data_IF_023051677340
#
_entry.id   IF_023051677340
#
_cell.length_a   1.000
_cell.length_b   1.000
_cell.length_c   1.000
_cell.angle_alpha   90.00
_cell.angle_beta   90.00
_cell.angle_gamma   90.00
#
_symmetry.space_group_name_H-M   'P 1'
#
loop_
_entity.id
_entity.type
_entity.pdbx_description
1 polymer ?
#
# COMPACT_ATOMS: atom_id res chain seq x y z
N UNK A 1 -10.81 6.53 -6.83
CA UNK A 1 -9.57 5.83 -6.81
C UNK A 1 -9.84 4.79 -6.00
N UNK A 2 -9.40 3.65 -6.46
CA UNK A 2 -8.32 2.71 -5.51
C UNK A 2 -7.38 2.40 -5.69
N UNK A 3 -6.71 1.70 -4.46
CA UNK A 3 -5.52 0.84 -4.59
C UNK A 3 -5.82 -0.25 -4.32
N UNK A 4 -5.10 -0.87 -5.13
CA UNK A 4 -4.18 -2.34 -4.65
C UNK A 4 -3.19 -2.26 -3.93
N UNK A 5 -3.05 -2.72 -2.61
CA UNK A 5 -2.02 -2.94 -1.89
C UNK A 5 -1.83 -4.11 -2.02
N UNK A 6 -0.15 -4.46 -2.42
CA UNK A 6 0.34 -5.76 -2.26
C UNK A 6 1.48 -6.08 -0.86
N UNK A 7 1.36 -6.56 0.17
CA UNK A 7 2.50 -6.74 0.60
C UNK A 7 3.72 -8.23 0.26
N UNK A 8 4.54 -8.35 0.85
CA UNK A 8 5.08 -9.49 -0.07
C UNK A 8 6.84 -9.30 1.10
N UNK A 9 7.83 -10.25 1.21
CA UNK A 9 8.83 -9.96 1.64
C UNK A 9 10.07 -11.39 0.68
N UNK A 10 11.12 -10.92 0.43
CA UNK A 10 11.83 -12.05 -0.24
C UNK A 10 12.75 -13.26 0.54
N UNK A 11 12.90 -13.83 -0.09
CA UNK A 11 13.39 -15.54 0.70
C UNK A 11 14.60 -14.64 1.09
N UNK A 12 15.02 -15.68 2.58
CA UNK A 12 16.13 -15.13 3.07
C UNK A 12 17.79 -15.43 2.66
N UNK A 13 17.85 -16.08 1.75
CA UNK A 13 18.67 -16.59 0.62
C UNK A 13 19.07 -14.69 -0.16
N UNK A 14 17.78 -14.23 -0.54
CA UNK A 14 17.79 -13.11 -1.72
C UNK A 14 18.22 -11.68 -0.82
N UNK A 15 19.61 -11.19 -1.38
CA UNK A 15 20.12 -9.61 -0.68
C UNK A 15 19.42 -8.60 -1.00
N UNK A 16 19.00 -8.05 0.54
CA UNK A 16 17.93 -7.06 -0.02
C UNK A 16 18.53 -6.28 -1.14
N UNK A 17 19.36 -5.43 -1.43
CA UNK A 17 19.95 -4.67 -2.74
C UNK A 17 19.51 -4.58 -3.96
N UNK A 18 19.44 -6.15 -4.07
CA UNK A 18 19.46 -7.16 -5.46
C UNK A 18 17.58 -6.95 -5.37
N UNK A 19 17.05 -7.31 -4.15
CA UNK A 19 15.84 -7.67 -4.72
C UNK A 19 15.07 -6.16 -4.36
N UNK A 20 15.66 -5.27 -4.09
CA UNK A 20 14.95 -3.77 -4.42
C UNK A 20 15.32 -3.13 -5.73
N UNK A 21 16.68 -3.76 -6.46
CA UNK A 21 16.91 -3.28 -7.73
C UNK A 21 15.68 -3.90 -9.01
N UNK A 22 15.54 -5.20 -8.34
CA UNK A 22 14.68 -6.36 -9.11
C UNK A 22 13.07 -5.35 -9.10
N UNK A 23 13.09 -5.13 -8.29
CA UNK A 23 11.28 -4.62 -7.83
C UNK A 23 11.35 -2.98 -8.53
N UNK A 24 12.26 -2.32 -8.25
CA UNK A 24 12.81 -0.88 -8.82
C UNK A 24 12.62 -0.86 -10.74
N UNK A 25 12.95 -2.25 -10.86
CA UNK A 25 13.48 -2.60 -12.85
C UNK A 25 11.80 -3.07 -13.11
N UNK A 26 11.01 -3.79 -11.86
CA UNK A 26 9.53 -3.87 -12.74
C UNK A 26 8.64 -2.98 -12.52
N UNK A 27 9.06 -1.69 -11.37
CA UNK A 27 7.83 -1.08 -11.03
C UNK A 27 8.37 0.04 -12.42
N UNK A 28 9.52 0.48 -12.55
CA UNK A 28 9.79 1.41 -14.07
C UNK A 28 9.40 0.75 -15.37
N UNK A 29 9.73 -0.57 -15.64
CA UNK A 29 9.17 -1.14 -16.87
C UNK A 29 7.27 -1.03 -16.86
N UNK A 30 6.68 -1.43 -15.66
CA UNK A 30 5.56 -1.00 -15.37
C UNK A 30 4.44 0.14 -15.62
N UNK A 31 5.51 0.90 -15.14
CA UNK A 31 4.80 2.80 -15.26
C UNK A 31 5.37 3.02 -16.79
N UNK A 32 6.13 2.95 -17.73
CA UNK A 32 6.55 2.92 -18.64
C UNK A 32 5.07 2.41 -19.88
N UNK A 33 4.89 0.91 -19.40
CA UNK A 33 3.97 0.25 -20.33
C UNK A 33 2.88 0.59 -19.68
N UNK A 34 1.98 1.44 -19.38
CA UNK A 34 0.69 2.19 -18.59
C UNK A 34 -0.34 1.45 -19.36
N UNK A 35 -1.34 0.52 -18.03
CA UNK A 35 -2.28 0.27 -18.53
C UNK A 35 -3.07 1.22 -18.04
N UNK A 36 -4.81 0.88 -19.37
CA UNK A 36 -5.47 1.73 -18.68
C UNK A 36 -6.33 1.88 -17.92
N UNK A 37 -6.40 3.32 -16.84
CA UNK A 37 -6.51 3.47 -15.88
C UNK A 37 -5.77 3.52 -14.86
N UNK A 38 -4.26 2.67 -14.87
CA UNK A 38 -3.20 2.83 -14.03
C UNK A 38 -2.84 3.90 -13.55
N UNK A 39 -2.79 4.22 -12.42
CA UNK A 39 -2.31 5.64 -12.54
C UNK A 39 -0.61 5.96 -11.69
N UNK A 40 -0.13 5.29 -10.99
CA UNK A 40 1.15 5.34 -10.51
C UNK A 40 1.29 3.74 -9.34
N UNK A 41 2.55 3.61 -9.16
CA UNK A 41 3.03 2.55 -8.16
C UNK A 41 3.79 3.54 -7.09
N UNK A 42 3.56 3.20 -5.93
CA UNK A 42 4.78 3.11 -4.48
C UNK A 42 5.30 2.34 -3.96
N UNK A 43 6.28 1.88 -3.95
CA UNK A 43 6.63 0.80 -3.09
C UNK A 43 7.50 1.35 -1.59
N UNK A 44 7.27 0.53 -0.42
CA UNK A 44 7.75 0.92 0.65
C UNK A 44 8.89 -0.30 1.32
N UNK A 45 9.32 0.00 1.57
CA UNK A 45 10.22 -1.11 2.69
C UNK A 45 9.80 -0.70 4.52
N UNK A 46 8.92 -1.83 5.13
CA UNK A 46 8.49 -1.62 6.00
C UNK A 46 8.71 -2.21 6.67
N UNK A 47 8.85 -2.09 8.31
CA UNK A 47 9.25 -2.70 9.97
C UNK A 47 8.09 -2.79 10.88
N UNK A 48 7.80 -3.83 11.32
CA UNK A 48 7.15 -4.24 12.57
C UNK A 48 5.01 -4.49 12.16
N UNK A 49 5.11 -4.79 10.61
CA UNK A 49 3.80 -5.03 10.26
C UNK A 49 3.24 -6.18 10.68
N UNK A 50 2.57 -6.69 12.36
CA UNK A 50 2.58 -7.41 12.61
C UNK A 50 1.12 -8.45 12.41
N UNK A 51 0.69 -7.60 11.20
CA UNK A 51 -0.12 -8.80 10.16
C UNK A 51 0.00 -9.76 9.07
N UNK A 52 1.40 -9.39 8.96
CA UNK A 52 2.44 -10.26 8.15
C UNK A 52 3.20 -11.21 8.78
N UNK A 53 3.15 -12.13 8.20
CA UNK A 53 3.69 -13.77 8.71
C UNK A 53 5.24 -13.79 8.64
N UNK A 54 5.84 -12.32 8.79
CA UNK A 54 7.66 -12.49 8.82
C UNK A 54 8.06 -11.88 10.01
N UNK A 55 9.40 -11.81 11.02
CA UNK A 55 9.34 -10.62 11.46
C UNK A 55 10.54 -9.81 11.32
N UNK A 56 10.45 -9.71 10.29
CA UNK A 56 11.80 -8.76 9.78
C UNK A 56 11.04 -7.62 8.81
N UNK A 57 11.79 -7.39 7.53
CA UNK A 57 11.62 -6.23 6.47
C UNK A 57 10.18 -7.30 5.87
N UNK A 58 9.15 -6.52 5.20
CA UNK A 58 8.58 -6.70 4.28
C UNK A 58 8.49 -5.24 3.26
N UNK A 59 7.79 -5.48 2.00
CA UNK A 59 7.44 -4.45 1.14
C UNK A 59 5.73 -4.30 0.72
N UNK A 60 5.24 -2.99 0.68
CA UNK A 60 4.20 -2.69 0.52
C UNK A 60 4.27 -1.83 -0.61
N UNK A 61 3.53 -2.44 -1.48
CA UNK A 61 3.11 -1.77 -2.68
C UNK A 61 2.30 -1.21 -3.18
N UNK A 62 1.46 -0.01 -3.15
CA UNK A 62 0.52 0.43 -3.54
C UNK A 62 0.16 0.95 -4.97
N UNK A 63 -0.56 0.18 -5.71
CA UNK A 63 -1.19 0.57 -7.39
C UNK A 63 -2.09 1.12 -7.16
N UNK A 64 -1.97 2.69 -7.89
CA UNK A 64 -3.30 3.62 -7.75
C UNK A 64 -3.57 3.90 -8.67
N UNK A 65 -5.49 3.15 -8.76
CA UNK A 65 -6.10 2.53 -10.17
C UNK A 65 -7.57 3.67 -9.83
N UNK A 66 -8.18 3.70 -11.03
CA UNK A 66 -9.17 4.59 -11.22
C UNK A 66 -10.57 3.92 -10.65
N UNK A 67 -10.49 2.43 -11.04
CA UNK A 67 -11.61 1.98 -10.60
C UNK A 67 -11.47 0.54 -10.64
N UNK A 68 -12.27 -0.69 -10.77
CA UNK A 68 -11.94 -2.23 -10.58
C UNK A 68 -11.57 -2.67 -11.88
N UNK A 69 -12.44 -1.79 -12.47
CA UNK A 69 -11.84 -2.88 -14.02
C UNK A 69 -10.38 -2.38 -14.51
N UNK A 70 -9.54 -1.08 -14.03
CA UNK A 70 -8.26 -0.85 -14.45
C UNK A 70 -7.42 -1.79 -13.57
N UNK A 71 -8.01 -2.48 -12.46
CA UNK A 71 -7.27 -3.94 -11.57
C UNK A 71 -7.05 -5.12 -12.60
N UNK A 72 -7.78 -5.68 -13.31
CA UNK A 72 -7.92 -6.35 -14.41
C UNK A 72 -6.82 -6.50 -15.29
N UNK A 73 -6.50 -5.32 -15.68
CA UNK A 73 -5.82 -4.54 -16.54
C UNK A 73 -4.24 -4.45 -16.46
N UNK A 74 -4.40 -4.05 -15.01
CA UNK A 74 -2.70 -3.97 -14.74
C UNK A 74 -2.35 -5.36 -14.29
N UNK A 75 -2.97 -6.45 -13.99
CA UNK A 75 -2.76 -7.76 -13.27
C UNK A 75 -2.23 -8.38 -15.00
N UNK A 76 -3.34 -8.12 -16.11
CA UNK A 76 -2.59 -8.41 -17.49
C UNK A 76 -1.55 -7.88 -17.68
N UNK A 77 -1.37 -6.65 -17.79
CA UNK A 77 0.57 -5.40 -17.93
C UNK A 77 0.89 -6.28 -17.42
N UNK A 78 1.10 -6.54 -15.98
CA UNK A 78 1.95 -6.67 -15.55
C UNK A 78 3.15 -8.38 -15.16
N UNK A 79 2.07 -9.33 -15.82
CA UNK A 79 2.09 -10.69 -16.20
C UNK A 79 2.91 -10.85 -17.52
N UNK A 80 2.60 -9.79 -18.70
CA UNK A 80 2.92 -10.16 -20.04
C UNK A 80 3.77 -9.31 -20.63
N UNK A 81 4.11 -9.22 -21.92
CA UNK A 81 5.02 -8.31 -22.30
C UNK A 81 6.18 -7.59 -22.04
N UNK A 82 6.36 -7.12 -21.93
CA UNK A 82 7.63 -6.48 -21.57
C UNK A 82 7.59 -6.34 -20.01
N UNK A 83 6.58 -6.39 -19.33
CA UNK A 83 7.12 -6.55 -17.95
C UNK A 83 7.44 -8.00 -17.44
N UNK A 84 6.90 -9.23 -18.17
CA UNK A 84 6.69 -9.96 -17.68
C UNK A 84 8.18 -10.86 -16.92
N UNK A 85 9.02 -10.67 -17.35
CA UNK A 85 10.26 -11.10 -16.87
C UNK A 85 10.65 -10.63 -15.69
N UNK A 86 10.58 -9.21 -15.79
CA UNK A 86 10.81 -8.33 -14.29
C UNK A 86 9.81 -8.69 -13.00
N UNK A 87 8.47 -9.02 -13.36
CA UNK A 87 7.65 -9.54 -12.73
C UNK A 87 7.74 -11.01 -12.25
N UNK A 88 8.65 -12.13 -12.92
CA UNK A 88 8.67 -12.82 -12.91
C UNK A 88 9.90 -13.28 -11.82
N UNK A 89 11.28 -12.83 -12.11
CA UNK A 89 12.37 -12.07 -11.73
C UNK A 89 11.81 -11.83 -10.00
N UNK A 90 11.15 -10.93 -9.73
CA UNK A 90 10.59 -10.19 -8.27
C UNK A 90 9.59 -11.47 -7.81
N UNK A 91 8.80 -12.12 -8.06
CA UNK A 91 7.78 -13.30 -7.95
C UNK A 91 8.50 -14.48 -7.35
N UNK A 92 9.82 -15.25 -8.45
CA UNK A 92 10.33 -16.00 -7.52
C UNK A 92 11.40 -16.25 -6.60
N UNK A 93 11.60 -14.75 -6.65
CA UNK A 93 12.35 -13.68 -5.12
C UNK A 93 11.71 -13.94 -4.06
N UNK A 94 10.48 -13.84 -3.96
CA UNK A 94 9.76 -13.34 -2.91
C UNK A 94 9.22 -14.88 -2.26
N UNK A 95 9.21 -14.67 -0.99
CA UNK A 95 9.11 -16.11 0.13
C UNK A 95 7.78 -16.17 0.20
N UNK A 96 6.86 -15.25 0.07
CA UNK A 96 5.23 -15.12 0.07
C UNK A 96 4.78 -13.36 -0.12
N UNK A 97 3.63 -13.18 0.12
CA UNK A 97 3.06 -12.11 0.00
C UNK A 97 1.23 -12.27 0.05
N UNK A 98 0.50 -11.02 0.34
CA UNK A 98 -0.93 -11.29 0.61
C UNK A 98 -1.68 -9.57 -0.26
N UNK A 99 -2.49 -9.03 -0.77
CA UNK A 99 -3.14 -8.40 -0.93
C UNK A 99 -4.53 -8.23 -0.37
N UNK A 100 -4.68 -6.70 -0.44
CA UNK A 100 -5.74 -5.70 -0.28
C UNK A 100 -6.10 -4.71 -0.76
N UNK A 101 -7.10 -4.46 -0.86
CA UNK A 101 -8.28 -3.24 -1.80
C UNK A 101 -8.59 -2.27 -1.10
N UNK A 102 -8.34 -1.14 -1.19
CA UNK A 102 -8.41 -0.29 -0.18
C UNK A 102 -9.04 0.68 -1.56
N UNK A 103 -9.87 1.87 -0.80
CA UNK A 103 -10.39 2.98 -1.21
C UNK A 103 -10.14 4.31 -1.03
N UNK A 104 -10.24 5.41 -1.32
CA UNK A 104 -9.74 6.65 -1.17
C UNK A 104 -10.95 7.61 0.01
N UNK A 105 -10.99 7.50 0.82
CA UNK A 105 -11.88 8.39 1.52
C UNK A 105 -11.79 9.60 2.25
N UNK A 106 -10.72 10.29 1.94
CA UNK A 106 -10.09 11.36 2.24
C UNK A 106 -8.63 12.09 1.82
N UNK A 107 -8.09 13.07 1.69
CA UNK A 107 -7.30 13.52 1.47
C UNK A 107 -6.94 13.74 -0.57
N UNK A 108 -5.77 13.33 -0.84
CA UNK A 108 -5.93 13.12 -2.51
C UNK A 108 -4.75 11.46 -2.49
N UNK A 109 -4.48 11.72 -3.77
CA UNK A 109 -4.24 9.82 -3.71
C UNK A 109 -2.41 10.52 -4.42
N UNK A 110 -2.04 11.41 -3.58
CA UNK A 110 -0.08 11.70 -3.87
C UNK A 110 0.09 10.97 -2.43
N UNK A 111 1.06 10.06 -2.62
CA UNK A 111 1.81 9.60 -1.89
C UNK A 111 3.33 9.50 -1.73
N UNK A 112 3.97 11.00 -2.43
CA UNK A 112 4.88 11.26 -2.90
C UNK A 112 5.05 11.98 -1.35
N UNK A 113 5.00 11.89 -0.29
CA UNK A 113 5.05 12.72 1.10
C UNK A 113 5.04 11.80 1.86
N UNK A 114 4.58 10.42 1.80
CA UNK A 114 4.43 9.44 2.76
C UNK A 114 5.51 9.09 3.19
N UNK A 115 5.84 9.27 5.18
CA UNK A 115 6.71 9.12 5.57
C UNK A 115 6.15 7.80 7.03
N UNK A 116 4.98 7.97 7.34
CA UNK A 116 4.21 7.04 8.19
C UNK A 116 2.52 6.91 7.43
N UNK A 117 2.77 5.22 7.90
CA UNK A 117 1.18 4.87 7.75
C UNK A 117 0.59 4.25 9.13
N UNK A 118 -0.53 4.70 9.84
CA UNK A 118 -1.22 4.10 10.49
C UNK A 118 -2.41 3.49 10.13
N UNK A 119 -2.22 1.70 10.40
CA UNK A 119 -3.31 0.92 10.21
C UNK A 119 -4.15 0.76 11.52
N UNK A 120 -5.35 0.26 11.23
CA UNK A 120 -6.76 1.27 12.35
C UNK A 120 -7.76 0.59 11.90
N UNK A 121 -8.53 0.21 13.25
CA UNK A 121 -9.88 -0.47 12.66
C UNK A 121 -10.88 0.67 13.49
N UNK A 122 -12.42 0.75 12.61
CA UNK A 122 -13.06 1.66 13.54
C UNK A 122 -13.50 1.24 14.72
N UNK A 123 -13.49 1.74 15.84
CA UNK A 123 -13.48 1.62 16.99
C UNK A 123 -15.58 0.67 17.15
N UNK A 124 -15.54 -0.40 18.24
CA UNK A 124 -16.35 -0.89 17.84
C UNK A 124 -17.69 -0.01 18.87
N UNK A 125 -18.76 -0.25 18.12
CA UNK A 125 -20.41 1.00 18.84
C UNK A 125 -20.05 2.56 18.04
N UNK A 126 -18.88 2.79 17.26
CA UNK A 126 -18.89 3.74 16.53
C UNK A 126 -19.57 3.88 15.48
N UNK A 127 -20.21 4.70 15.04
CA UNK A 127 -20.72 4.64 13.03
C UNK A 127 -19.64 4.53 12.19
N UNK A 128 -19.56 4.45 11.17
CA UNK A 128 -18.99 5.31 10.05
C UNK A 128 -18.90 6.74 9.46
N UNK A 129 -20.21 7.00 10.43
CA UNK A 129 -20.17 8.79 9.99
C UNK A 129 -20.13 9.24 11.07
N UNK A 130 -20.14 8.67 12.03
CA UNK A 130 -18.41 9.56 13.57
C UNK A 130 -17.57 9.20 13.60
N UNK A 131 -17.36 7.98 12.92
CA UNK A 131 -15.96 7.62 12.25
C UNK A 131 -15.15 8.36 12.02
N UNK A 132 -15.91 9.34 10.56
CA UNK A 132 -14.65 10.00 9.71
C UNK A 132 -15.19 11.27 9.97
N UNK A 133 -16.45 11.59 11.40
CA UNK A 133 -16.29 12.73 11.38
C UNK A 133 -15.15 13.13 12.11
N UNK A 134 -14.68 12.54 13.50
CA UNK A 134 -13.67 12.44 14.54
C UNK A 134 -12.29 12.44 13.32
N UNK A 135 -12.03 11.45 12.37
CA UNK A 135 -10.94 11.67 12.09
C UNK A 135 -10.88 12.94 10.92
N UNK A 136 -11.74 13.63 10.67
CA UNK A 136 -12.26 14.62 9.83
C UNK A 136 -10.79 15.49 9.98
N UNK A 137 -10.56 16.50 11.01
CA UNK A 137 -9.40 17.40 11.61
C UNK A 137 -8.01 16.51 10.89
N UNK A 138 -8.17 15.35 11.35
CA UNK A 138 -6.51 14.82 10.66
C UNK A 138 -6.87 14.78 9.41
N UNK A 139 -7.79 14.59 8.37
CA UNK A 139 -7.63 13.97 7.13
C UNK A 139 -7.48 15.34 6.03
N UNK A 140 -8.29 16.25 7.24
CA UNK A 140 -7.92 17.63 6.35
C UNK A 140 -6.67 18.80 6.30
N UNK A 141 -5.24 18.01 7.25
CA UNK A 141 -4.20 18.66 7.17
C UNK A 141 -3.23 18.04 6.01
N UNK A 142 -2.52 19.05 4.76
CA UNK A 142 -2.30 18.75 4.09
C UNK A 142 -1.30 17.16 4.20
N UNK A 143 -1.48 16.86 3.14
CA UNK A 143 -0.43 15.36 3.00
C UNK A 143 -0.79 14.02 3.65
N UNK A 144 -2.02 14.41 4.84
CA UNK A 144 -2.70 13.22 5.15
C UNK A 144 -3.74 12.58 3.98
N UNK A 145 -3.74 11.10 4.29
CA UNK A 145 -4.46 10.78 3.32
C UNK A 145 -4.99 9.05 3.95
N UNK A 146 -6.71 9.21 3.84
CA UNK A 146 -6.82 8.32 4.42
C UNK A 146 -7.86 7.01 3.36
N UNK A 147 -7.47 5.82 3.63
CA UNK A 147 -7.71 4.99 2.67
C UNK A 147 -8.86 3.63 3.82
N UNK A 148 -9.65 3.41 2.91
CA UNK A 148 -10.74 2.68 4.07
C UNK A 148 -10.51 1.10 2.64
N UNK A 149 -10.57 -0.08 3.73
CA UNK A 149 -10.77 -1.60 3.12
C UNK A 149 -12.25 -1.27 2.29
N UNK A 150 -11.78 -2.20 1.18
CA UNK A 150 -12.98 -2.65 -0.05
C UNK A 150 -13.38 -3.70 -0.07
N UNK A 151 -13.90 -4.51 -0.07
CA UNK A 151 -14.56 -6.24 -0.89
C UNK A 151 -13.50 -6.80 -0.08
N UNK A 152 -12.21 -6.62 0.43
CA UNK A 152 -11.80 -7.87 1.30
C UNK A 152 -11.45 -8.09 2.46
N UNK A 153 -11.09 -8.92 3.36
CA UNK A 153 -11.24 -9.06 4.60
C UNK A 153 -10.18 -8.65 5.51
N UNK A 154 -8.84 -9.11 4.92
CA UNK A 154 -7.58 -9.24 5.41
C UNK A 154 -6.42 -8.46 4.38
N UNK A 155 -5.12 -8.75 4.82
CA UNK A 155 -4.54 -9.43 6.03
C UNK A 155 -4.74 -8.06 6.49
N UNK A 156 -4.37 -6.75 7.07
CA UNK A 156 -4.82 -6.08 7.78
C UNK A 156 -5.95 -5.34 8.26
N UNK A 157 -6.10 -4.34 9.53
CA UNK A 157 -7.05 -3.69 9.62
C UNK A 157 -7.81 -2.92 8.44
N UNK A 158 -8.84 -2.46 8.93
CA UNK A 158 -9.99 -1.72 7.71
C UNK A 158 -9.52 -0.28 7.44
N UNK A 159 -8.79 0.55 7.93
CA UNK A 159 -8.43 1.66 7.79
C UNK A 159 -6.65 1.80 7.49
N UNK A 160 -6.64 2.88 6.65
CA UNK A 160 -5.32 3.42 6.70
C UNK A 160 -4.93 4.52 6.47
N UNK A 161 -4.11 5.66 7.19
CA UNK A 161 -3.58 6.69 7.47
C UNK A 161 -2.13 6.71 6.89
N UNK A 162 -1.91 7.52 5.44
CA UNK A 162 -0.58 7.97 5.35
C UNK A 162 -0.35 9.55 5.77
N UNK A 163 1.13 9.60 6.17
CA UNK A 163 1.46 11.28 6.79
C UNK A 163 2.78 11.33 6.27
N UNK A 164 3.04 12.94 6.14
CA UNK A 164 4.51 13.06 6.20
C UNK A 164 5.03 13.08 7.32
N UNK A 165 4.49 13.49 8.60
CA UNK A 165 4.70 13.55 9.79
C UNK A 165 3.97 12.51 10.55
N UNK A 166 4.51 11.96 11.91
CA UNK A 166 3.69 11.35 12.74
C UNK A 166 2.55 12.27 13.11
N UNK A 167 1.65 11.62 13.08
CA UNK A 167 0.18 12.01 13.91
C UNK A 167 -0.20 11.11 14.79
N UNK A 168 -1.28 11.88 15.50
CA UNK A 168 -1.75 11.10 17.17
C UNK A 168 -3.13 11.05 16.62
N UNK A 169 -3.53 9.96 16.70
CA UNK A 169 -5.52 9.59 16.58
C UNK A 169 -6.05 10.40 17.94
N UNK A 170 -7.47 10.66 17.34
CA UNK A 170 -8.38 10.87 18.62
C UNK A 170 -8.53 10.01 19.84
N UNK A 171 -8.41 10.72 20.60
CA UNK A 171 -9.01 9.22 22.25
C UNK A 171 -9.92 8.57 21.81
N UNK A 172 -9.32 7.41 22.41
CA UNK A 172 -9.99 6.27 22.06
C UNK A 172 -10.27 5.26 21.07
N UNK A 173 -9.02 5.83 19.67
CA UNK A 173 -8.82 5.38 18.82
C UNK A 173 -7.34 4.86 18.58
N UNK A 174 -7.31 3.39 18.77
CA UNK A 174 -6.15 2.73 18.73
C UNK A 174 -5.60 2.54 16.81
N UNK A 175 -4.16 3.01 16.84
CA UNK A 175 -3.92 2.29 15.69
C UNK A 175 -2.34 1.68 15.72
N UNK A 176 -1.82 1.10 14.53
CA UNK A 176 -0.23 0.25 14.26
C UNK A 176 0.04 1.32 13.52
N UNK A 177 1.16 1.82 14.11
CA UNK A 177 1.96 3.09 13.13
C UNK A 177 3.20 2.29 13.28
N UNK A 178 3.25 2.67 11.38
CA UNK A 178 4.67 2.08 10.91
C UNK A 178 5.68 3.41 10.51
N UNK A 179 6.80 3.25 10.17
CA UNK A 179 7.85 3.87 9.50
C UNK A 179 7.85 3.67 7.83
N UNK A 180 7.49 4.16 7.19
CA UNK A 180 7.71 3.73 5.62
C UNK A 180 9.01 4.48 4.93
N UNK A 181 10.07 3.45 4.36
CA UNK A 181 11.41 3.87 3.83
C UNK A 181 11.11 3.62 2.12
N UNK A 182 10.74 4.68 1.34
CA UNK A 182 10.34 5.07 -0.23
C UNK A 182 11.66 3.77 -0.61
N UNK A 183 11.12 3.26 -1.43
CA UNK A 183 12.40 1.70 -2.44
C UNK A 183 11.90 2.50 -3.87
N UNK A 184 10.39 3.05 -4.03
CA UNK A 184 10.16 3.15 -5.60
C UNK A 184 8.71 4.01 -5.51
N UNK A 185 8.49 5.15 -6.53
CA UNK A 185 9.56 6.06 -7.26
C UNK A 185 10.04 7.16 -6.41
#
# INVERSE_FOLDING_TARGET
MLAYVFWHWPQPVIARGAYEDHLREFQQTLAANKSNGFQQSVVFRIRGAGWLNTSDEAYEEWYLLDDSAAMDRLNEAAVSGACEEPHNRVAREAADGTGGLYRLRAGTENLDQAKFAIWLSKPTGVSYKNFYADLQPLTSLPGVVLWGRQMTLGPTTEFCIHSQNPIELPSGYNGHSISLERVYP
#
